data_IF_041813454141
#
_entry.id   IF_041813454141
#
_cell.length_a   1.000
_cell.length_b   1.000
_cell.length_c   1.000
_cell.angle_alpha   90.00
_cell.angle_beta   90.00
_cell.angle_gamma   90.00
#
_symmetry.space_group_name_H-M   'P 1'
#
loop_
_entity.id
_entity.type
_entity.pdbx_description
1 polymer ?
#
# COMPACT_ATOMS: atom_id res chain seq x y z
N UNK A 1 2.26 -54.36 7.89
CA UNK A 1 3.44 -54.26 8.85
C UNK A 1 4.51 -53.02 7.89
N UNK A 2 4.44 -51.84 8.61
CA UNK A 2 4.69 -51.88 10.04
C UNK A 2 5.09 -50.24 9.92
N UNK A 3 4.71 -49.72 10.99
CA UNK A 3 4.11 -47.50 10.17
C UNK A 3 5.54 -47.14 10.97
N UNK A 4 5.21 -45.74 10.37
CA UNK A 4 6.04 -44.50 10.34
C UNK A 4 6.62 -44.00 11.81
N UNK A 5 8.13 -43.40 11.89
CA UNK A 5 7.95 -42.00 11.21
C UNK A 5 9.67 -41.36 10.51
N UNK A 6 9.15 -40.49 10.10
CA UNK A 6 9.88 -38.54 10.33
C UNK A 6 10.42 -38.34 11.63
N UNK A 7 11.39 -37.86 12.04
CA UNK A 7 12.31 -36.64 11.90
C UNK A 7 13.64 -36.92 11.97
N UNK A 8 14.66 -36.86 11.03
CA UNK A 8 15.63 -37.08 11.09
C UNK A 8 17.11 -36.04 9.99
N UNK A 9 16.32 -35.10 9.56
CA UNK A 9 16.98 -34.25 7.99
C UNK A 9 16.59 -32.85 8.93
N UNK A 10 16.83 -32.03 9.70
CA UNK A 10 16.93 -30.86 10.07
C UNK A 10 17.96 -30.74 11.23
N UNK A 11 19.28 -31.00 10.89
CA UNK A 11 20.38 -30.65 11.32
C UNK A 11 21.62 -30.57 10.55
N UNK A 12 22.04 -29.70 9.42
CA UNK A 12 23.24 -29.36 9.44
C UNK A 12 22.95 -28.13 8.19
N UNK A 13 24.01 -26.52 9.04
CA UNK A 13 24.61 -25.71 8.50
C UNK A 13 24.23 -24.63 9.66
N UNK A 14 24.83 -24.40 10.46
CA UNK A 14 25.27 -23.24 11.16
C UNK A 14 27.14 -22.72 11.52
N UNK A 15 27.33 -22.30 11.77
CA UNK A 15 28.10 -21.14 11.84
C UNK A 15 29.46 -20.99 10.75
N UNK A 16 30.61 -20.36 10.60
CA UNK A 16 30.15 -18.33 11.05
C UNK A 16 31.47 -17.86 10.12
N UNK A 17 30.57 -16.95 9.91
CA UNK A 17 32.05 -15.74 9.50
C UNK A 17 32.25 -14.56 10.14
N UNK A 18 33.22 -13.76 10.58
CA UNK A 18 33.43 -12.77 12.01
C UNK A 18 33.18 -12.03 11.07
N UNK A 19 33.18 -10.44 11.46
CA UNK A 19 33.77 -9.37 12.11
C UNK A 19 33.87 -8.81 10.57
N UNK A 20 33.72 -7.25 10.07
CA UNK A 20 34.20 -6.11 9.61
C UNK A 20 33.38 -4.71 10.45
N UNK A 21 34.28 -4.11 11.38
CA UNK A 21 35.34 -2.92 11.30
C UNK A 21 34.36 -2.00 10.54
N UNK A 22 33.94 -1.14 11.64
CA UNK A 22 33.93 0.37 12.18
C UNK A 22 34.64 0.84 11.46
N UNK A 23 35.10 1.81 10.54
CA UNK A 23 36.19 2.43 9.99
C UNK A 23 35.98 3.94 10.11
N UNK A 24 35.36 4.55 11.34
CA UNK A 24 35.42 6.27 11.54
C UNK A 24 36.35 6.86 10.01
N UNK A 25 35.26 7.71 9.75
CA UNK A 25 35.55 9.01 8.96
C UNK A 25 35.79 10.60 10.22
N UNK A 26 36.70 10.38 10.41
CA UNK A 26 37.60 11.75 11.08
C UNK A 26 38.86 12.68 10.64
N UNK A 27 38.38 13.28 9.42
CA UNK A 27 39.85 14.11 9.04
C UNK A 27 39.10 15.50 8.26
N UNK A 28 39.42 16.43 9.26
CA UNK A 28 39.61 17.75 8.42
C UNK A 28 40.01 18.75 9.23
N UNK A 29 41.57 18.26 9.37
CA UNK A 29 42.44 18.83 10.60
C UNK A 29 42.81 20.78 9.81
N UNK A 30 42.41 21.83 10.76
CA UNK A 30 43.14 22.73 10.60
C UNK A 30 43.34 23.62 11.99
N UNK A 31 44.94 24.04 11.87
CA UNK A 31 45.80 24.41 13.69
C UNK A 31 45.21 25.49 13.62
N UNK A 32 45.66 25.87 15.07
CA UNK A 32 46.23 26.79 15.60
C UNK A 32 46.83 27.13 17.14
N UNK A 33 47.25 27.30 17.83
CA UNK A 33 47.87 27.28 19.33
C UNK A 33 47.44 28.31 19.98
N UNK A 34 47.41 28.28 21.26
CA UNK A 34 47.97 28.68 22.52
C UNK A 34 47.01 29.04 23.75
N UNK A 35 47.30 28.73 24.91
CA UNK A 35 47.00 28.72 26.57
C UNK A 35 47.49 29.78 26.54
N UNK A 36 47.44 30.75 27.50
CA UNK A 36 47.42 30.74 28.82
C UNK A 36 46.21 31.04 29.52
N UNK A 37 45.95 30.26 30.70
CA UNK A 37 44.76 30.64 31.78
C UNK A 37 45.70 31.78 32.22
N UNK A 38 44.23 33.12 32.46
CA UNK A 38 44.18 34.12 33.73
C UNK A 38 42.77 34.32 34.13
N UNK A 39 42.73 34.04 35.30
CA UNK A 39 41.66 34.13 35.88
C UNK A 39 41.39 36.23 35.78
N UNK A 40 39.68 36.43 35.70
CA UNK A 40 39.03 37.51 36.13
C UNK A 40 37.92 37.70 36.27
N UNK A 41 37.30 38.10 36.61
CA UNK A 41 35.41 38.01 37.22
C UNK A 41 34.31 39.09 35.74
N UNK A 42 33.63 39.04 35.35
CA UNK A 42 32.50 40.01 35.54
C UNK A 42 31.78 40.17 33.59
N UNK A 43 30.58 40.33 34.23
CA UNK A 43 29.91 40.89 33.25
C UNK A 43 28.69 40.50 31.86
N UNK A 44 27.35 40.21 32.00
CA UNK A 44 26.58 40.30 31.33
C UNK A 44 26.81 41.02 29.88
N UNK A 45 26.73 40.32 28.86
CA UNK A 45 26.02 40.38 27.55
C UNK A 45 25.30 39.76 26.29
N UNK A 46 23.84 39.63 26.52
CA UNK A 46 23.19 39.24 25.41
C UNK A 46 23.72 39.58 24.15
N UNK A 47 24.09 38.69 23.35
CA UNK A 47 23.52 38.59 21.83
C UNK A 47 23.37 37.42 21.73
N UNK A 48 21.44 37.77 21.39
CA UNK A 48 21.27 36.16 20.56
C UNK A 48 20.92 36.82 19.01
N UNK A 49 21.62 35.35 18.43
CA UNK A 49 21.99 34.83 16.89
C UNK A 49 21.22 34.03 17.14
N UNK A 50 19.62 33.79 17.04
CA UNK A 50 18.56 33.10 16.96
C UNK A 50 18.73 32.79 14.83
N UNK A 51 19.93 31.80 14.34
CA UNK A 51 20.10 32.15 13.10
C UNK A 51 18.64 30.97 12.73
N UNK A 52 17.60 31.97 12.04
CA UNK A 52 16.51 31.03 11.68
C UNK A 52 16.82 30.23 10.48
N UNK A 53 16.56 28.94 10.65
CA UNK A 53 16.83 27.52 9.59
C UNK A 53 15.46 28.13 8.88
N UNK A 54 15.50 27.93 7.63
CA UNK A 54 14.84 28.07 6.84
C UNK A 54 13.57 26.61 7.38
N UNK A 55 12.57 26.85 8.18
CA UNK A 55 11.18 26.01 8.32
C UNK A 55 11.17 25.60 7.05
N UNK A 56 11.38 24.31 6.96
CA UNK A 56 10.82 23.42 5.61
C UNK A 56 9.48 23.04 5.91
N UNK A 57 8.68 24.36 5.06
CA UNK A 57 7.10 24.02 4.71
C UNK A 57 6.57 22.47 4.30
N UNK A 58 6.58 21.81 4.90
CA UNK A 58 6.49 20.63 4.61
C UNK A 58 5.17 20.80 3.57
N UNK A 59 5.11 19.89 2.68
CA UNK A 59 4.11 20.03 1.21
C UNK A 59 2.97 19.87 2.53
N UNK A 60 1.90 20.83 1.96
CA UNK A 60 0.53 20.32 2.90
C UNK A 60 -0.15 19.02 2.26
N UNK A 61 -0.02 18.00 3.22
CA UNK A 61 -0.88 16.68 2.66
C UNK A 61 -2.66 16.66 1.89
N UNK A 62 -2.65 16.77 1.02
CA UNK A 62 -4.15 16.62 0.13
C UNK A 62 -5.22 15.90 1.03
N UNK A 63 -4.65 14.80 1.51
CA UNK A 63 -5.02 13.35 2.62
C UNK A 63 -4.10 13.28 3.69
N UNK A 64 -4.61 13.38 5.32
CA UNK A 64 -3.58 13.35 6.39
C UNK A 64 -3.98 11.82 6.44
N UNK A 65 -4.90 11.03 6.25
CA UNK A 65 -5.32 10.15 7.21
C UNK A 65 -6.28 8.98 6.14
N UNK A 66 -5.43 7.62 6.46
CA UNK A 66 -6.48 6.87 5.05
C UNK A 66 -7.78 6.89 5.68
N UNK A 67 -9.11 6.72 4.95
CA UNK A 67 -10.25 6.73 5.33
C UNK A 67 -10.87 5.11 5.51
N UNK A 68 -11.97 5.14 6.28
CA UNK A 68 -12.84 4.04 6.74
C UNK A 68 -13.24 2.90 5.43
N UNK A 69 -12.06 1.95 5.06
CA UNK A 69 -12.32 1.47 3.72
C UNK A 69 -13.76 0.73 3.30
N UNK A 70 -14.38 -0.13 4.46
CA UNK A 70 -15.80 -0.40 3.85
C UNK A 70 -16.68 0.15 3.79
N UNK A 71 -16.72 1.46 4.02
CA UNK A 71 -17.72 2.08 3.48
C UNK A 71 -17.73 2.79 2.10
N UNK A 72 -16.30 2.53 1.86
CA UNK A 72 -15.70 3.02 0.25
C UNK A 72 -16.36 2.37 -1.38
N UNK A 73 -17.14 2.00 -0.80
CA UNK A 73 -18.11 0.47 -1.54
C UNK A 73 -19.68 0.58 -1.23
N UNK A 74 -20.97 1.38 -2.70
CA UNK A 74 -22.10 1.50 -2.48
C UNK A 74 -22.52 0.17 -2.04
N UNK A 75 -23.32 0.02 -1.37
CA UNK A 75 -24.35 -1.56 -0.88
C UNK A 75 -24.31 -1.88 -2.53
N UNK A 76 -24.82 -1.32 -3.47
CA UNK A 76 -25.63 -1.97 -4.24
C UNK A 76 -24.46 -2.52 -5.24
N UNK A 77 -23.33 -1.80 -5.21
CA UNK A 77 -22.09 -2.67 -5.95
C UNK A 77 -21.48 -3.89 -5.37
N UNK A 78 -21.20 -3.52 -3.77
CA UNK A 78 -21.52 -5.00 -3.42
C UNK A 78 -22.14 -6.20 -3.55
N UNK A 79 -23.62 -6.09 -3.67
CA UNK A 79 -24.78 -6.56 -3.97
C UNK A 79 -24.38 -7.80 -5.46
N UNK A 80 -23.99 -6.66 -6.28
CA UNK A 80 -23.60 -7.42 -7.82
C UNK A 80 -22.74 -7.70 -8.17
N UNK A 81 -21.47 -7.30 -7.01
CA UNK A 81 -20.03 -7.80 -7.43
C UNK A 81 -20.05 -8.64 -6.72
N UNK A 82 -20.40 -9.34 -5.58
CA UNK A 82 -20.10 -10.48 -4.64
C UNK A 82 -21.46 -10.55 -3.75
N UNK A 83 -22.24 -11.30 -4.86
CA UNK A 83 -23.68 -11.71 -4.20
C UNK A 83 -23.51 -13.07 -3.07
N UNK A 84 -24.06 -12.45 -1.96
CA UNK A 84 -23.75 -13.35 -0.75
C UNK A 84 -22.83 -13.15 0.28
N UNK A 85 -22.05 -11.81 0.03
CA UNK A 85 -21.41 -11.27 0.96
C UNK A 85 -22.23 -10.62 1.72
N UNK A 86 -21.69 -10.33 3.08
CA UNK A 86 -21.92 -9.34 4.17
C UNK A 86 -21.74 -8.06 3.47
N UNK A 87 -22.98 -6.66 3.44
CA UNK A 87 -22.35 -6.12 2.83
C UNK A 87 -21.35 -4.77 3.85
N UNK A 88 -21.34 -5.32 5.19
CA UNK A 88 -20.92 -4.47 5.62
C UNK A 88 -19.11 -4.45 5.57
N UNK A 89 -18.44 -5.80 4.84
CA UNK A 89 -17.29 -5.92 4.63
C UNK A 89 -16.45 -6.54 6.17
N UNK A 90 -15.25 -6.88 5.55
CA UNK A 90 -14.68 -7.09 6.70
C UNK A 90 -13.25 -6.39 6.50
N UNK A 91 -12.84 -5.43 7.70
CA UNK A 91 -11.56 -4.06 7.49
C UNK A 91 -10.82 -5.45 7.85
N UNK A 92 -9.55 -5.61 7.10
CA UNK A 92 -7.91 -6.01 7.53
C UNK A 92 -7.30 -5.06 8.50
N UNK A 93 -6.81 -5.81 9.42
CA UNK A 93 -6.04 -5.16 10.57
C UNK A 93 -4.83 -4.71 10.05
N UNK A 94 -5.07 -3.30 10.14
CA UNK A 94 -3.84 -2.78 9.88
C UNK A 94 -2.51 -2.09 11.12
N UNK A 95 -1.50 -2.53 10.73
CA UNK A 95 -0.48 -1.74 11.58
C UNK A 95 -0.12 -0.20 11.71
N UNK A 96 -0.47 0.55 11.02
CA UNK A 96 -0.88 1.99 10.84
C UNK A 96 -2.14 2.35 10.20
N UNK A 97 -3.48 2.66 10.84
CA UNK A 97 -4.63 3.01 10.17
C UNK A 97 -4.51 4.72 9.21
N UNK A 98 -3.52 5.58 9.72
CA UNK A 98 -3.78 6.33 8.75
C UNK A 98 -2.84 6.62 7.74
N UNK A 99 -1.94 5.43 7.75
CA UNK A 99 -1.19 4.96 6.11
C UNK A 99 -2.16 4.10 5.49
N UNK A 100 -2.74 2.90 5.35
CA UNK A 100 -3.52 2.06 5.56
C UNK A 100 -4.20 1.23 6.05
N UNK A 101 -5.55 1.67 4.86
CA UNK A 101 -6.42 0.43 5.46
C UNK A 101 -6.91 0.06 4.23
N UNK A 102 -7.87 -1.78 4.10
CA UNK A 102 -8.26 -2.37 3.11
C UNK A 102 -9.19 -2.91 3.96
N UNK A 103 -10.73 -3.16 3.08
CA UNK A 103 -11.83 -3.66 3.45
C UNK A 103 -11.82 -5.13 2.38
N UNK A 104 -12.23 -6.42 2.87
CA UNK A 104 -12.58 -7.24 1.98
C UNK A 104 -14.17 -7.85 1.88
N UNK A 105 -14.46 -8.53 1.19
CA UNK A 105 -15.99 -9.06 0.34
C UNK A 105 -15.20 -10.06 -0.17
N UNK A 106 -16.13 -11.53 0.31
CA UNK A 106 -15.92 -12.48 -0.75
C UNK A 106 -17.16 -13.32 0.00
N UNK A 107 -17.68 -14.11 -1.12
CA UNK A 107 -18.99 -14.94 -0.56
C UNK A 107 -18.84 -16.38 -1.99
N UNK A 108 -18.94 -17.44 -1.30
CA UNK A 108 -19.71 -18.31 -2.31
C UNK A 108 -21.12 -18.64 -2.23
N UNK A 109 -21.32 -18.53 -3.55
CA UNK A 109 -22.93 -18.41 -3.80
C UNK A 109 -22.75 -19.79 -4.89
N UNK A 110 -23.52 -20.14 -5.09
CA UNK A 110 -23.73 -21.83 -5.31
C UNK A 110 -21.97 -22.13 -5.59
N UNK A 111 -21.75 -22.35 -7.24
CA UNK A 111 -20.15 -22.31 -6.97
C UNK A 111 -19.71 -21.60 -7.74
N UNK A 112 -20.24 -20.18 -7.44
CA UNK A 112 -19.32 -18.60 -7.92
C UNK A 112 -18.72 -18.51 -6.85
N UNK A 113 -17.50 -18.51 -7.13
CA UNK A 113 -16.84 -17.60 -5.81
C UNK A 113 -16.16 -16.36 -6.44
N UNK A 114 -16.49 -15.37 -5.20
CA UNK A 114 -16.26 -13.95 -5.89
C UNK A 114 -15.67 -13.06 -4.35
N UNK A 115 -14.54 -12.44 -4.66
CA UNK A 115 -13.36 -12.01 -3.55
C UNK A 115 -13.68 -10.24 -4.47
N UNK A 116 -13.92 -8.96 -3.30
CA UNK A 116 -13.34 -7.88 -3.79
C UNK A 116 -12.56 -7.29 -2.42
N UNK A 117 -11.32 -6.80 -2.72
CA UNK A 117 -10.73 -5.85 -1.68
C UNK A 117 -10.89 -4.49 -2.25
N UNK A 118 -10.48 -3.74 -1.25
CA UNK A 118 -10.23 -1.99 -1.65
C UNK A 118 -9.40 -1.60 -0.30
N UNK A 119 -8.20 -0.86 -0.68
CA UNK A 119 -7.17 -0.45 0.09
C UNK A 119 -7.24 0.83 -0.26
N UNK A 120 -7.23 1.67 0.94
CA UNK A 120 -6.80 2.82 0.42
C UNK A 120 -5.26 3.43 1.44
N UNK A 121 -4.55 4.07 0.28
CA UNK A 121 -2.89 4.16 1.20
C UNK A 121 -1.98 5.51 0.75
N UNK A 122 -2.24 6.21 1.96
CA UNK A 122 -1.65 7.47 2.06
C UNK A 122 -0.16 7.58 1.79
N UNK A 123 0.17 8.59 1.43
CA UNK A 123 1.96 8.71 1.14
C UNK A 123 2.27 10.11 1.69
N UNK A 124 3.73 9.99 1.89
CA UNK A 124 3.80 11.54 2.42
C UNK A 124 3.68 12.61 1.38
N UNK A 125 3.66 12.27 0.23
CA UNK A 125 3.26 13.59 -0.58
C UNK A 125 2.46 13.24 -2.25
N UNK A 126 2.40 13.88 -2.79
CA UNK A 126 2.06 13.81 -4.61
C UNK A 126 2.80 13.13 -5.16
N UNK A 127 3.93 13.96 -5.09
CA UNK A 127 5.70 12.75 -5.99
C UNK A 127 5.57 11.45 -5.18
N UNK A 128 5.67 10.90 -4.11
CA UNK A 128 5.74 9.83 -3.73
C UNK A 128 4.60 9.00 -4.23
N UNK A 129 3.58 9.62 -4.38
CA UNK A 129 2.21 8.68 -4.83
C UNK A 129 2.35 8.58 -6.11
N UNK A 130 2.84 9.71 -6.91
CA UNK A 130 3.31 9.43 -8.52
C UNK A 130 4.65 7.81 -8.55
N UNK A 131 5.25 8.23 -8.06
CA UNK A 131 6.39 7.09 -8.00
C UNK A 131 5.97 5.95 -7.52
N UNK A 132 5.27 5.53 -6.60
CA UNK A 132 4.39 4.51 -6.39
C UNK A 132 3.36 4.17 -6.92
N UNK A 133 3.11 5.02 -7.58
CA UNK A 133 2.02 4.62 -9.07
C UNK A 133 2.64 4.10 -10.03
N UNK A 134 3.13 4.75 -10.87
CA UNK A 134 4.57 4.31 -12.11
C UNK A 134 4.96 2.99 -11.43
N UNK A 135 6.08 2.39 -10.39
CA UNK A 135 6.50 1.40 -9.93
C UNK A 135 5.40 0.15 -10.03
N UNK A 136 4.14 0.27 -9.63
CA UNK A 136 2.99 -0.91 -9.54
C UNK A 136 2.26 -0.85 -11.03
N UNK A 137 2.26 0.29 -11.36
CA UNK A 137 1.68 0.16 -12.76
C UNK A 137 3.18 -0.57 -14.28
N UNK A 138 4.18 -0.25 -13.38
CA UNK A 138 5.51 -1.02 -14.63
C UNK A 138 5.53 -2.31 -14.32
N UNK A 139 5.34 -2.73 -13.04
CA UNK A 139 5.17 -4.26 -12.50
C UNK A 139 3.91 -5.01 -13.04
N UNK A 140 3.13 -4.33 -14.00
CA UNK A 140 1.78 -5.15 -14.84
C UNK A 140 2.17 -4.98 -15.54
N UNK A 141 1.85 -6.17 -16.95
CA UNK A 141 1.50 -6.19 -18.24
C UNK A 141 -0.08 -6.28 -18.63
N UNK A 142 -0.16 -5.84 -19.64
CA UNK A 142 -1.39 -6.60 -20.91
C UNK A 142 -2.60 -5.75 -20.20
N UNK A 143 -2.42 -4.52 -19.49
CA UNK A 143 -3.59 -3.18 -18.81
C UNK A 143 -3.77 -2.16 -19.81
N UNK A 144 -4.35 -1.23 -19.12
CA UNK A 144 -4.92 -0.23 -19.97
C UNK A 144 -5.04 0.92 -18.88
N UNK A 145 -5.24 2.00 -19.38
CA UNK A 145 -5.56 3.70 -18.78
C UNK A 145 -7.11 3.54 -18.52
N UNK A 146 -7.61 3.91 -17.34
CA UNK A 146 -9.16 4.21 -17.21
C UNK A 146 -9.39 5.33 -17.08
N UNK A 147 -9.69 6.13 -17.80
CA UNK A 147 -10.07 7.88 -17.50
C UNK A 147 -10.90 8.11 -16.93
N UNK A 148 -11.43 9.35 -16.12
CA UNK A 148 -12.01 9.92 -15.60
C UNK A 148 -11.96 9.11 -13.92
N UNK A 149 -10.74 8.44 -13.80
CA UNK A 149 -11.16 8.06 -12.23
C UNK A 149 -9.42 8.38 -11.78
N UNK A 150 -9.90 8.87 -10.70
CA UNK A 150 -8.76 9.89 -10.09
C UNK A 150 -8.16 10.81 -10.81
N UNK A 151 -6.80 11.41 -10.86
CA UNK A 151 -5.66 11.82 -11.63
C UNK A 151 -5.30 10.98 -12.55
N UNK A 152 -5.37 9.58 -11.81
CA UNK A 152 -4.65 8.69 -12.76
C UNK A 152 -4.90 7.20 -12.47
N UNK A 153 -5.40 7.05 -13.55
CA UNK A 153 -6.44 5.26 -13.17
C UNK A 153 -5.11 4.24 -14.40
N UNK A 154 -5.32 2.84 -13.78
CA UNK A 154 -4.76 1.74 -14.50
C UNK A 154 -5.40 0.27 -14.41
N UNK A 155 -5.90 -0.59 -15.33
CA UNK A 155 -6.25 -1.82 -14.60
C UNK A 155 -5.56 -2.86 -15.83
N UNK A 156 -5.59 -3.71 -14.90
CA UNK A 156 -4.88 -4.96 -15.72
C UNK A 156 -5.94 -6.08 -15.17
N UNK A 157 -6.33 -7.05 -15.77
CA UNK A 157 -6.95 -8.28 -15.44
C UNK A 157 -6.07 -9.50 -15.98
N UNK A 158 -5.82 -10.66 -15.38
CA UNK A 158 -5.19 -11.84 -15.21
C UNK A 158 -5.80 -13.12 -14.96
N UNK A 159 -5.19 -14.34 -15.97
CA UNK A 159 -5.73 -15.01 -15.58
C UNK A 159 -4.99 -16.31 -14.73
N UNK A 160 -5.19 -16.86 -13.47
CA UNK A 160 -4.31 -17.97 -13.22
C UNK A 160 -5.34 -19.02 -13.39
N UNK A 161 -4.30 -20.07 -13.06
CA UNK A 161 -5.00 -21.80 -13.45
C UNK A 161 -4.09 -22.69 -12.39
N UNK A 162 -4.68 -22.69 -11.21
CA UNK A 162 -4.18 -23.88 -10.38
C UNK A 162 -5.18 -24.93 -10.32
N UNK A 163 -4.56 -26.18 -10.37
CA UNK A 163 -5.16 -27.71 -10.37
C UNK A 163 -6.60 -27.72 -11.20
N UNK A 164 -6.41 -27.28 -12.41
CA UNK A 164 -7.24 -27.29 -13.28
C UNK A 164 -8.71 -25.82 -13.12
N UNK A 165 -8.26 -25.14 -11.88
CA UNK A 165 -9.12 -24.48 -11.50
C UNK A 165 -8.84 -22.97 -12.45
N UNK A 166 -9.54 -22.63 -13.01
CA UNK A 166 -9.47 -21.20 -13.46
C UNK A 166 -9.87 -19.94 -12.67
N UNK A 167 -8.62 -18.63 -12.04
CA UNK A 167 -9.28 -17.55 -11.43
C UNK A 167 -8.88 -16.30 -11.72
N UNK A 168 -10.05 -15.56 -12.41
CA UNK A 168 -9.50 -14.41 -12.85
C UNK A 168 -9.57 -13.21 -12.25
N UNK A 169 -8.16 -12.12 -11.84
CA UNK A 169 -8.29 -11.37 -10.93
C UNK A 169 -8.27 -9.85 -12.05
N UNK A 170 -8.52 -9.21 -11.48
CA UNK A 170 -8.54 -7.54 -11.98
C UNK A 170 -8.37 -7.14 -10.84
N UNK A 171 -7.18 -6.04 -11.24
CA UNK A 171 -6.97 -4.71 -10.10
C UNK A 171 -6.80 -3.53 -11.22
N UNK A 172 -7.65 -2.90 -10.30
CA UNK A 172 -7.25 -1.50 -10.67
C UNK A 172 -6.72 -0.46 -9.67
N UNK A 173 -5.71 0.22 -10.09
CA UNK A 173 -4.65 1.27 -8.90
C UNK A 173 -5.33 2.57 -9.69
N UNK A 174 -5.58 3.27 -8.65
CA UNK A 174 -6.15 4.83 -9.19
C UNK A 174 -4.85 5.72 -8.04
N UNK A 175 -4.51 7.10 -8.63
CA UNK A 175 -3.59 7.84 -7.76
C UNK A 175 -4.64 8.87 -7.59
N UNK A 176 -5.06 9.73 -6.81
CA UNK A 176 -5.30 10.97 -6.25
C UNK A 176 -4.28 11.91 -5.07
N UNK A 177 -4.00 12.91 -6.09
CA UNK A 177 -2.85 13.27 -5.47
C UNK A 177 -2.04 12.49 -4.21
N UNK A 178 -1.86 12.79 -3.31
CA UNK A 178 -0.99 11.86 -2.09
C UNK A 178 -1.34 10.37 -1.57
N UNK A 179 -2.77 9.93 -2.47
CA UNK A 179 -3.37 8.99 -2.22
C UNK A 179 -3.10 7.95 -3.49
N UNK A 180 -3.29 6.26 -3.46
CA UNK A 180 -3.65 5.23 -3.99
C UNK A 180 -4.73 4.58 -3.33
N UNK A 181 -5.39 4.50 -4.54
CA UNK A 181 -6.59 3.39 -4.07
C UNK A 181 -6.41 2.25 -5.32
N UNK A 182 -6.39 0.88 -4.40
CA UNK A 182 -6.31 0.06 -5.11
C UNK A 182 -7.73 -0.95 -4.72
N UNK A 183 -7.96 -1.96 -5.96
CA UNK A 183 -9.40 -2.44 -6.42
C UNK A 183 -8.55 -3.73 -6.49
N UNK A 184 -9.00 -4.81 -5.87
CA UNK A 184 -8.39 -6.25 -6.27
C UNK A 184 -9.78 -6.83 -6.33
N UNK A 185 -10.79 -7.27 -7.96
CA UNK A 185 -11.03 -8.40 -7.65
C UNK A 185 -11.24 -9.66 -8.70
N UNK A 186 -11.75 -10.75 -7.67
CA UNK A 186 -11.53 -11.67 -8.93
C UNK A 186 -12.71 -12.23 -8.63
N UNK A 187 -12.54 -13.56 -9.28
CA UNK A 187 -13.91 -14.12 -9.63
C UNK A 187 -13.00 -16.31 -10.27
N UNK A 188 -14.16 -17.14 -9.79
CA UNK A 188 -14.04 -18.66 -10.28
C UNK A 188 -14.97 -19.86 -10.00
N UNK A 189 -15.31 -20.05 -11.02
CA UNK A 189 -16.25 -21.11 -10.43
C UNK A 189 -16.22 -22.39 -10.83
N UNK A 190 -16.61 -23.17 -9.53
CA UNK A 190 -15.77 -24.48 -8.37
C UNK A 190 -16.54 -25.66 -9.42
N UNK A 191 -17.66 -25.45 -10.17
CA UNK A 191 -18.57 -26.23 -10.93
C UNK A 191 -17.90 -26.89 -12.14
N UNK A 192 -17.68 -25.45 -12.93
CA UNK A 192 -17.29 -25.47 -14.42
C UNK A 192 -15.93 -25.46 -14.25
N UNK A 193 -15.09 -25.45 -13.80
CA UNK A 193 -13.41 -25.22 -13.19
C UNK A 193 -13.20 -23.73 -14.08
N UNK A 194 -13.78 -22.51 -14.70
CA UNK A 194 -13.75 -21.42 -15.24
C UNK A 194 -13.73 -20.01 -14.48
N UNK A 195 -12.68 -19.31 -15.28
CA UNK A 195 -13.04 -18.28 -14.92
C UNK A 195 -14.00 -17.15 -15.36
N UNK A 196 -14.68 -16.53 -14.33
CA UNK A 196 -15.73 -15.32 -15.24
C UNK A 196 -14.80 -14.33 -15.84
N UNK A 197 -15.65 -13.82 -17.19
CA UNK A 197 -15.26 -13.06 -18.85
C UNK A 197 -14.06 -12.17 -18.32
N UNK A 198 -13.32 -11.71 -19.33
CA UNK A 198 -11.99 -10.86 -18.97
C UNK A 198 -13.00 -9.21 -18.49
N UNK A 199 -13.96 -8.89 -19.45
CA UNK A 199 -14.30 -7.43 -19.45
C UNK A 199 -15.12 -7.75 -18.43
N UNK A 200 -16.03 -8.72 -17.81
CA UNK A 200 -16.88 -8.57 -16.47
C UNK A 200 -16.04 -8.47 -15.18
N UNK A 201 -14.55 -9.27 -15.18
CA UNK A 201 -14.30 -8.87 -13.95
C UNK A 201 -13.20 -7.18 -14.36
N UNK A 202 -13.25 -6.89 -15.35
CA UNK A 202 -12.27 -5.96 -15.50
C UNK A 202 -13.86 -4.50 -15.23
N UNK A 203 -14.55 -4.34 -15.74
CA UNK A 203 -15.60 -3.30 -15.48
C UNK A 203 -16.22 -3.51 -14.19
N UNK A 204 -16.01 -4.95 -13.08
CA UNK A 204 -16.50 -5.16 -11.81
C UNK A 204 -15.24 -4.22 -11.31
N UNK A 205 -14.30 -4.66 -11.82
CA UNK A 205 -13.07 -3.52 -10.87
C UNK A 205 -12.99 -2.46 -10.83
N UNK A 206 -13.28 -1.80 -12.10
CA UNK A 206 -13.47 -0.31 -12.62
C UNK A 206 -14.58 0.32 -11.65
N UNK A 207 -15.94 0.11 -11.51
CA UNK A 207 -16.62 -0.13 -10.84
C UNK A 207 -16.53 0.32 -9.29
N UNK A 208 -15.83 -0.27 -8.83
CA UNK A 208 -15.13 -0.19 -7.07
C UNK A 208 -14.12 0.66 -7.43
N UNK A 209 -13.42 0.58 -8.36
CA UNK A 209 -12.85 1.77 -8.15
C UNK A 209 -13.06 3.33 -8.18
N UNK A 210 -14.55 3.49 -9.20
CA UNK A 210 -14.77 4.70 -8.95
C UNK A 210 -15.48 4.95 -7.61
N UNK A 211 -16.28 4.01 -7.43
CA UNK A 211 -16.98 4.03 -5.93
C UNK A 211 -16.15 4.41 -4.43
N UNK A 212 -14.99 3.74 -4.54
CA UNK A 212 -13.51 3.96 -3.69
C UNK A 212 -13.03 5.06 -3.71
N UNK A 213 -12.85 5.39 -5.42
CA UNK A 213 -12.50 6.98 -5.53
C UNK A 213 -13.53 8.45 -4.59
N UNK A 214 -14.37 8.25 -5.24
CA UNK A 214 -15.48 9.41 -4.71
C UNK A 214 -15.57 8.93 -3.36
N UNK A 215 -15.41 7.72 -2.85
CA UNK A 215 -15.36 8.28 -1.00
C UNK A 215 -14.00 8.34 -0.41
N UNK A 216 -13.27 8.30 -1.30
CA UNK A 216 -11.36 8.88 -0.72
C UNK A 216 -12.01 10.48 -0.83
N UNK A 217 -12.20 10.97 -1.80
CA UNK A 217 -12.77 12.41 -2.10
C UNK A 217 -13.22 12.94 -1.09
N UNK A 218 -14.67 12.48 -0.84
CA UNK A 218 -15.53 12.27 0.21
C UNK A 218 -14.72 12.57 1.66
N UNK A 219 -14.66 11.82 1.98
CA UNK A 219 -13.59 12.27 3.18
C UNK A 219 -12.44 12.99 3.30
N UNK A 220 -12.27 13.80 2.49
CA UNK A 220 -11.00 14.89 2.44
C UNK A 220 -12.38 16.22 3.16
N UNK A 221 -13.44 16.01 3.07
CA UNK A 221 -14.42 17.39 3.19
C UNK A 221 -14.93 17.25 4.33
N UNK A 222 -14.83 15.78 4.99
CA UNK A 222 -15.13 15.68 6.95
C UNK A 222 -14.14 15.91 7.61
#
# INVERSE_FOLDING_TARGET
MGSLPLPLALAARLLPVALLASAGWALAAGPSAATPNAEDKSTQKQTSDASSAPSASAAVKTFTASPAPCGGIQVATIKSLVPGAKTAGQEITSTDKAVRRTCSWNALKGFDYRWLDVSYEIKESDAAAEKAYKDRVADKSGGGAVPGVGDSAYSVVNLSTEDKQETREGVVIVRASNALVVVTYNGSDFETKKAPATDEINKGAIKAAKDATAALKGARKS
#
